data_IF_432717243503
#
_entry.id   IF_432717243503
#
_cell.length_a   1.000
_cell.length_b   1.000
_cell.length_c   1.000
_cell.angle_alpha   90.00
_cell.angle_beta   90.00
_cell.angle_gamma   90.00
#
_symmetry.space_group_name_H-M   'P 1'
#
loop_
_entity.id
_entity.type
_entity.pdbx_description
1 polymer ?
#
# COMPACT_ATOMS: atom_id res chain seq x y z
N UNK A 1 -37.02 -55.03 46.68
CA UNK A 1 -35.90 -55.33 45.36
C UNK A 1 -37.27 -54.55 43.89
N UNK A 2 -36.16 -54.11 43.37
CA UNK A 2 -36.18 -53.64 41.72
C UNK A 2 -37.25 -53.66 40.78
N UNK A 3 -37.88 -53.33 40.18
CA UNK A 3 -37.53 -51.85 39.21
C UNK A 3 -38.78 -51.84 38.05
N UNK A 4 -39.18 -50.69 38.10
CA UNK A 4 -39.97 -50.10 36.83
C UNK A 4 -39.14 -49.43 35.84
N UNK A 5 -39.94 -49.80 34.50
CA UNK A 5 -39.72 -48.06 33.84
C UNK A 5 -40.17 -48.79 32.12
N UNK A 6 -41.53 -48.89 31.86
CA UNK A 6 -41.94 -48.76 30.48
C UNK A 6 -42.01 -47.74 28.84
N UNK A 7 -41.95 -47.56 27.88
CA UNK A 7 -41.97 -46.47 26.86
C UNK A 7 -43.18 -46.41 26.82
N UNK A 8 -43.89 -45.27 26.51
CA UNK A 8 -45.13 -44.69 25.59
C UNK A 8 -44.57 -44.22 24.28
N UNK A 9 -45.51 -44.80 23.19
CA UNK A 9 -45.89 -44.19 22.15
C UNK A 9 -46.65 -43.31 21.77
N UNK A 10 -46.38 -42.44 20.53
CA UNK A 10 -48.13 -42.33 19.87
C UNK A 10 -47.63 -41.87 18.23
N UNK A 11 -48.23 -43.02 17.32
CA UNK A 11 -48.69 -42.82 16.35
C UNK A 11 -50.76 -42.62 15.95
N UNK A 12 -50.71 -42.15 14.98
CA UNK A 12 -51.97 -42.26 14.78
C UNK A 12 -52.56 -41.19 13.53
N UNK A 13 -53.13 -41.03 12.80
CA UNK A 13 -53.53 -41.86 11.41
C UNK A 13 -53.97 -41.08 10.52
N UNK A 14 -54.17 -41.22 9.29
CA UNK A 14 -55.06 -40.83 8.52
C UNK A 14 -56.34 -40.33 7.95
N UNK A 15 -56.91 -39.87 6.96
CA UNK A 15 -57.70 -40.20 5.91
C UNK A 15 -58.50 -38.59 5.17
N UNK A 16 -58.46 -38.71 4.21
CA UNK A 16 -59.20 -38.35 3.32
C UNK A 16 -59.17 -36.75 2.40
N UNK A 17 -59.34 -36.67 1.13
CA UNK A 17 -59.72 -34.83 0.52
C UNK A 17 -61.02 -34.26 0.17
N UNK A 18 -60.71 -33.22 -0.30
CA UNK A 18 -60.56 -32.74 -2.05
C UNK A 18 -60.25 -31.92 -1.92
N UNK A 19 -59.85 -31.66 -3.53
CA UNK A 19 -59.00 -30.51 -3.68
C UNK A 19 -60.13 -29.71 -4.37
N UNK A 20 -60.26 -28.28 -4.40
CA UNK A 20 -60.29 -27.02 -4.97
C UNK A 20 -59.52 -25.48 -4.76
N UNK A 21 -59.56 -24.92 -5.39
CA UNK A 21 -59.20 -23.77 -5.60
C UNK A 21 -57.69 -23.25 -5.20
N UNK A 22 -57.24 -22.96 -6.67
CA UNK A 22 -56.27 -22.45 -7.51
C UNK A 22 -56.95 -20.72 -7.30
N UNK A 23 -55.76 -19.95 -6.41
CA UNK A 23 -56.32 -18.65 -6.35
C UNK A 23 -54.84 -17.80 -6.92
N UNK A 24 -54.44 -17.17 -7.77
CA UNK A 24 -53.29 -17.05 -8.18
C UNK A 24 -52.95 -15.61 -7.40
N UNK A 25 -52.28 -15.57 -6.21
CA UNK A 25 -52.22 -14.18 -5.93
C UNK A 25 -50.92 -13.64 -6.41
N UNK A 26 -51.09 -12.71 -7.04
CA UNK A 26 -49.84 -11.93 -7.90
C UNK A 26 -48.88 -10.91 -6.64
N UNK A 27 -47.89 -11.97 -6.47
CA UNK A 27 -47.29 -11.63 -5.84
C UNK A 27 -46.23 -10.14 -6.14
N UNK A 28 -46.04 -8.83 -4.97
CA UNK A 28 -46.20 -7.77 -5.68
C UNK A 28 -44.57 -7.55 -5.72
N UNK A 29 -43.66 -8.57 -5.70
CA UNK A 29 -42.10 -8.88 -5.77
C UNK A 29 -41.83 -8.59 -6.98
N UNK A 30 -43.17 -10.41 -7.76
CA UNK A 30 -42.64 -10.26 -9.39
C UNK A 30 -43.09 -8.95 -10.26
N UNK A 31 -44.03 -8.46 -10.07
CA UNK A 31 -44.09 -6.86 -10.69
C UNK A 31 -43.27 -5.88 -10.68
N UNK A 32 -42.34 -5.79 -9.38
CA UNK A 32 -41.38 -4.66 -9.35
C UNK A 32 -40.27 -5.50 -9.83
N UNK A 33 -40.03 -6.65 -9.56
CA UNK A 33 -38.65 -7.29 -10.82
C UNK A 33 -38.66 -6.81 -12.72
N UNK A 34 -40.35 -7.29 -12.80
CA UNK A 34 -40.34 -6.96 -14.13
C UNK A 34 -40.09 -5.20 -14.34
N UNK A 35 -40.42 -4.26 -13.32
CA UNK A 35 -40.22 -3.36 -13.79
C UNK A 35 -38.20 -2.82 -13.76
N UNK A 36 -37.69 -3.66 -12.70
CA UNK A 36 -36.56 -2.97 -13.14
C UNK A 36 -35.71 -3.88 -13.99
N UNK A 37 -36.41 -4.63 -14.70
CA UNK A 37 -36.24 -5.28 -16.24
C UNK A 37 -36.15 -4.65 -16.83
N UNK A 38 -37.32 -3.85 -17.04
CA UNK A 38 -37.68 -3.23 -18.04
C UNK A 38 -36.72 -1.67 -18.12
N UNK A 39 -36.79 -1.38 -16.64
CA UNK A 39 -35.78 -0.47 -16.51
C UNK A 39 -34.15 -0.54 -17.21
N UNK A 40 -33.72 -1.41 -16.68
CA UNK A 40 -32.75 -1.79 -16.99
C UNK A 40 -32.39 -1.55 -18.97
N UNK A 41 -33.26 -2.76 -19.05
CA UNK A 41 -33.33 -3.02 -20.78
C UNK A 41 -33.16 -1.25 -21.54
N UNK A 42 -33.96 -0.55 -20.89
CA UNK A 42 -33.98 0.86 -21.47
C UNK A 42 -32.79 1.86 -21.16
N UNK A 43 -31.74 1.48 -20.04
CA UNK A 43 -30.92 2.36 -19.85
C UNK A 43 -29.87 1.52 -20.73
N UNK A 44 -29.81 0.61 -21.52
CA UNK A 44 -28.99 -0.20 -22.03
C UNK A 44 -29.72 0.11 -23.60
N UNK A 45 -30.63 0.41 -23.82
CA UNK A 45 -31.08 0.93 -25.66
C UNK A 45 -30.41 1.89 -25.51
N UNK A 46 -30.65 3.03 -24.63
CA UNK A 46 -29.84 4.24 -24.33
C UNK A 46 -28.36 4.35 -24.25
N UNK A 47 -27.54 3.16 -24.31
CA UNK A 47 -26.39 3.16 -23.86
C UNK A 47 -25.59 2.58 -25.48
N UNK A 48 -26.26 1.31 -26.21
CA UNK A 48 -25.98 1.37 -27.44
C UNK A 48 -26.50 2.24 -28.47
N UNK A 49 -27.10 3.09 -28.03
CA UNK A 49 -27.48 4.54 -29.02
C UNK A 49 -26.50 5.66 -29.11
N UNK A 50 -26.16 5.58 -27.97
CA UNK A 50 -25.05 6.80 -27.31
C UNK A 50 -23.44 6.08 -27.84
N UNK A 51 -23.29 4.85 -28.42
CA UNK A 51 -22.15 4.57 -29.14
C UNK A 51 -22.53 4.47 -30.40
N UNK A 52 -23.17 4.04 -30.59
CA UNK A 52 -23.53 4.32 -32.29
C UNK A 52 -22.77 5.84 -32.86
N UNK A 53 -23.51 6.87 -31.87
CA UNK A 53 -23.42 8.41 -32.01
C UNK A 53 -21.97 8.53 -31.67
N UNK A 54 -21.29 7.79 -30.98
CA UNK A 54 -20.20 8.25 -30.55
C UNK A 54 -19.11 7.53 -31.88
N UNK A 55 -19.29 6.33 -32.30
CA UNK A 55 -18.41 5.63 -33.67
C UNK A 55 -18.63 6.43 -34.82
N UNK A 56 -20.21 7.09 -35.10
CA UNK A 56 -20.31 7.93 -36.02
C UNK A 56 -19.16 9.51 -36.52
N UNK A 57 -18.97 9.59 -35.38
CA UNK A 57 -18.35 11.16 -34.61
C UNK A 57 -16.91 10.80 -34.89
N UNK A 58 -16.42 9.61 -34.81
CA UNK A 58 -14.86 9.00 -34.96
C UNK A 58 -14.91 8.74 -35.93
N UNK A 59 -15.59 8.25 -36.67
CA UNK A 59 -15.17 8.04 -37.86
C UNK A 59 -15.42 9.07 -39.11
N UNK A 60 -15.91 10.41 -38.73
CA UNK A 60 -16.04 11.64 -38.79
C UNK A 60 -14.43 12.47 -38.77
N UNK A 61 -14.54 12.13 -37.91
CA UNK A 61 -12.57 12.63 -37.42
C UNK A 61 -11.84 12.25 -38.08
N UNK A 62 -12.05 10.87 -38.66
CA UNK A 62 -10.95 9.94 -39.05
C UNK A 62 -10.64 10.23 -40.77
N UNK A 63 -12.01 10.68 -41.24
CA UNK A 63 -12.13 11.17 -42.54
C UNK A 63 -11.92 12.64 -42.82
N UNK A 64 -11.44 13.08 -41.88
CA UNK A 64 -11.24 14.52 -42.50
C UNK A 64 -9.66 14.57 -43.09
N UNK A 65 -9.53 15.17 -43.50
CA UNK A 65 -7.83 15.17 -44.43
C UNK A 65 -7.21 16.36 -43.37
N UNK A 66 -6.07 15.36 -42.80
CA UNK A 66 -5.06 15.67 -42.17
C UNK A 66 -4.23 17.44 -41.90
N UNK A 67 -4.64 18.01 -41.66
CA UNK A 67 -4.51 19.72 -41.51
C UNK A 67 -2.77 19.43 -40.98
N UNK A 68 -2.03 20.26 -41.93
CA UNK A 68 -1.07 20.10 -41.64
C UNK A 68 -0.26 20.95 -40.42
N UNK A 69 0.65 19.85 -39.66
CA UNK A 69 1.17 20.28 -38.48
C UNK A 69 1.85 21.86 -38.60
N UNK A 70 1.43 22.47 -37.50
CA UNK A 70 2.09 23.50 -37.36
C UNK A 70 3.53 23.65 -36.74
N UNK A 71 4.58 24.66 -37.30
CA UNK A 71 5.74 24.39 -36.95
C UNK A 71 5.52 24.78 -35.31
N UNK A 72 6.71 24.14 -34.93
CA UNK A 72 6.75 24.85 -33.58
C UNK A 72 8.19 25.89 -33.08
N UNK A 73 7.11 27.21 -32.82
CA UNK A 73 8.15 28.64 -32.74
C UNK A 73 7.62 28.82 -30.83
N UNK A 74 8.75 28.29 -30.41
CA UNK A 74 8.89 28.24 -29.10
C UNK A 74 10.57 29.01 -28.64
N UNK A 75 10.53 30.88 -28.64
CA UNK A 75 11.66 30.84 -27.80
C UNK A 75 11.02 30.98 -26.48
N UNK A 76 12.14 30.70 -25.62
CA UNK A 76 12.51 31.07 -24.52
C UNK A 76 12.79 32.27 -23.92
N UNK A 77 11.96 32.49 -22.67
CA UNK A 77 12.39 34.57 -22.17
C UNK A 77 13.26 34.71 -21.65
N UNK A 78 14.71 34.67 -22.22
CA UNK A 78 15.74 35.22 -21.87
C UNK A 78 16.45 36.23 -22.82
N UNK A 79 15.90 37.61 -23.31
CA UNK A 79 16.25 38.90 -23.71
C UNK A 79 15.18 39.58 -23.92
N UNK A 80 16.54 40.61 -23.44
CA UNK A 80 15.94 42.21 -23.57
C UNK A 80 14.76 43.49 -24.54
N UNK A 81 14.38 43.63 -23.90
CA UNK A 81 13.15 44.20 -24.27
C UNK A 81 13.45 46.21 -25.36
N UNK A 82 13.34 45.74 -26.36
CA UNK A 82 13.45 47.19 -27.43
C UNK A 82 12.24 47.11 -28.35
N UNK A 83 10.90 47.89 -28.49
CA UNK A 83 10.13 48.25 -28.68
C UNK A 83 9.99 48.07 -30.53
N UNK A 84 8.51 47.68 -30.83
CA UNK A 84 7.92 48.36 -31.88
C UNK A 84 6.08 48.56 -32.09
N UNK A 85 5.89 49.19 -32.58
CA UNK A 85 4.15 49.76 -32.49
C UNK A 85 3.26 48.66 -33.44
N UNK A 86 2.07 48.41 -32.99
CA UNK A 86 0.78 48.58 -33.59
C UNK A 86 0.32 47.64 -35.25
N UNK A 87 -0.49 46.71 -35.14
CA UNK A 87 -1.82 47.44 -35.66
C UNK A 87 -2.82 46.00 -35.62
N UNK A 88 -4.14 46.96 -35.71
CA UNK A 88 -5.71 46.26 -35.07
C UNK A 88 -5.86 45.41 -36.85
N UNK A 89 -6.77 44.56 -36.45
CA UNK A 89 -7.92 44.05 -37.71
C UNK A 89 -8.66 43.44 -37.14
N UNK A 90 -10.00 43.18 -36.91
CA UNK A 90 -10.56 42.04 -36.22
C UNK A 90 -11.64 41.22 -37.03
N UNK A 91 -12.26 40.32 -36.35
CA UNK A 91 -13.13 39.67 -36.56
C UNK A 91 -13.87 38.63 -36.11
N UNK A 92 -15.26 38.52 -35.54
CA UNK A 92 -15.47 37.47 -33.92
C UNK A 92 -15.75 36.18 -34.42
N UNK A 93 -15.39 35.12 -33.86
CA UNK A 93 -16.02 33.46 -34.32
C UNK A 93 -14.87 32.44 -33.45
N UNK A 94 -16.55 31.72 -32.39
CA UNK A 94 -15.70 30.31 -32.25
C UNK A 94 -14.55 30.48 -31.18
N UNK A 95 -15.11 30.48 -29.72
CA UNK A 95 -14.41 30.23 -28.71
C UNK A 95 -15.00 28.57 -28.73
N UNK A 96 -14.06 27.61 -28.83
CA UNK A 96 -14.15 26.04 -29.04
C UNK A 96 -12.74 25.77 -28.32
N UNK A 97 -12.05 26.52 -27.59
CA UNK A 97 -10.64 26.24 -27.12
C UNK A 97 -10.57 24.79 -26.42
N UNK A 98 -9.64 23.78 -27.40
CA UNK A 98 -9.44 22.32 -26.86
C UNK A 98 -8.37 22.78 -25.76
N UNK A 99 -9.03 21.71 -24.37
CA UNK A 99 -8.57 21.62 -23.16
C UNK A 99 -6.59 21.69 -23.32
N UNK A 100 -6.09 21.22 -24.42
CA UNK A 100 -4.72 21.90 -24.49
C UNK A 100 -4.19 23.19 -25.21
N UNK A 101 -5.12 23.89 -25.20
CA UNK A 101 -5.13 25.44 -25.57
C UNK A 101 -5.42 26.41 -24.49
N UNK A 102 -5.66 26.14 -23.30
CA UNK A 102 -6.15 26.87 -22.27
C UNK A 102 -4.69 26.46 -21.10
N UNK A 103 -3.58 25.34 -21.36
CA UNK A 103 -2.49 25.28 -20.40
C UNK A 103 -0.89 26.24 -20.81
N UNK A 104 -1.54 27.15 -22.23
CA UNK A 104 -0.73 28.20 -22.15
C UNK A 104 -1.02 29.31 -21.97
N UNK A 105 -1.72 29.68 -20.83
CA UNK A 105 -2.20 31.22 -20.79
C UNK A 105 -1.28 31.11 -19.02
N UNK A 106 -0.93 30.23 -18.04
CA UNK A 106 -0.18 30.82 -17.11
C UNK A 106 1.03 30.05 -16.81
N UNK A 107 2.25 30.45 -16.74
CA UNK A 107 3.53 29.84 -17.16
C UNK A 107 4.45 29.48 -15.71
N UNK A 108 3.16 28.49 -14.87
CA UNK A 108 3.42 28.00 -13.56
C UNK A 108 3.21 26.36 -14.44
N UNK A 109 3.34 25.18 -14.26
CA UNK A 109 2.98 23.71 -14.20
C UNK A 109 2.16 23.40 -13.54
N UNK A 110 0.91 22.70 -14.11
CA UNK A 110 -0.13 22.55 -13.26
C UNK A 110 -0.10 21.65 -11.96
N UNK A 111 -0.59 21.79 -11.11
CA UNK A 111 -0.28 21.08 -9.18
C UNK A 111 -0.74 20.23 -9.84
N UNK A 112 -1.37 19.02 -10.33
CA UNK A 112 -1.27 17.75 -10.62
C UNK A 112 -0.02 17.36 -10.63
N UNK A 113 1.17 17.58 -11.70
CA UNK A 113 2.32 17.38 -12.22
C UNK A 113 3.13 17.32 -11.13
N UNK A 114 3.87 18.53 -10.32
CA UNK A 114 3.96 19.13 -9.47
C UNK A 114 3.99 17.73 -8.01
N UNK A 115 2.80 18.17 -7.30
CA UNK A 115 2.00 16.79 -6.37
C UNK A 115 3.05 15.31 -7.21
N UNK A 116 2.56 14.97 -8.32
CA UNK A 116 3.14 13.84 -9.00
C UNK A 116 4.73 13.88 -9.40
N UNK A 117 5.83 14.61 -9.57
CA UNK A 117 7.01 14.71 -9.00
C UNK A 117 7.23 14.56 -7.85
N UNK A 118 6.32 15.22 -6.70
CA UNK A 118 6.97 14.92 -5.46
C UNK A 118 6.79 13.48 -5.04
N UNK A 119 5.75 13.36 -5.49
CA UNK A 119 5.51 11.46 -4.79
C UNK A 119 6.18 10.50 -5.36
N UNK A 120 6.34 10.83 -6.81
CA UNK A 120 7.49 9.96 -8.03
C UNK A 120 8.84 10.05 -7.31
N UNK A 121 9.08 11.21 -6.95
CA UNK A 121 10.86 11.24 -6.73
C UNK A 121 10.97 11.26 -5.06
N UNK A 122 9.97 11.35 -4.04
CA UNK A 122 10.42 12.05 -2.75
C UNK A 122 10.46 13.21 -2.88
N UNK A 123 10.98 14.16 -3.59
CA UNK A 123 11.58 15.41 -3.33
C UNK A 123 10.14 16.39 -3.80
N UNK A 124 10.51 16.75 -2.69
CA UNK A 124 9.31 18.15 -2.53
C UNK A 124 9.27 19.33 -2.94
N UNK A 125 9.57 19.62 -4.37
CA UNK A 125 9.87 21.07 -4.91
C UNK A 125 9.31 22.43 -4.66
N UNK A 126 7.55 22.22 -4.67
CA UNK A 126 6.86 23.13 -4.90
C UNK A 126 6.82 23.91 -3.73
N UNK A 127 7.62 23.63 -2.49
CA UNK A 127 7.82 24.85 -1.33
C UNK A 127 8.93 24.48 -0.84
N UNK A 128 9.22 25.88 0.28
CA UNK A 128 10.35 25.90 0.91
C UNK A 128 10.03 25.07 2.53
N UNK A 129 9.42 25.07 3.21
CA UNK A 129 8.73 24.26 4.34
C UNK A 129 7.64 23.54 3.91
N UNK A 130 7.53 22.27 4.47
CA UNK A 130 6.26 21.37 4.47
C UNK A 130 6.16 20.14 5.35
N UNK A 131 4.78 20.21 5.95
CA UNK A 131 4.61 19.45 6.93
C UNK A 131 4.08 17.93 6.48
N UNK A 132 3.61 16.87 6.79
CA UNK A 132 2.85 15.95 6.44
C UNK A 132 2.60 15.39 7.44
N UNK A 133 1.16 14.89 7.45
CA UNK A 133 0.64 13.56 7.98
C UNK A 133 0.07 12.57 7.36
N UNK A 134 0.88 11.43 7.46
CA UNK A 134 -0.08 10.54 7.12
C UNK A 134 -0.74 9.26 8.28
N UNK A 135 -1.41 8.65 7.68
CA UNK A 135 -2.22 7.57 8.53
C UNK A 135 -1.93 6.31 7.75
N UNK A 136 -1.08 5.12 7.73
CA UNK A 136 -0.95 3.78 6.71
C UNK A 136 -1.89 2.62 7.69
N UNK A 137 -2.39 1.82 7.08
CA UNK A 137 -3.21 0.10 7.77
C UNK A 137 -2.38 -0.50 7.08
N UNK A 138 -1.89 -1.65 7.48
CA UNK A 138 -1.73 -2.73 7.09
C UNK A 138 -2.30 -3.58 7.74
N UNK A 139 -2.29 -4.93 6.90
CA UNK A 139 -3.29 -6.46 7.12
C UNK A 139 -2.02 -7.13 6.84
N UNK A 140 -2.03 -8.28 7.87
CA UNK A 140 -1.36 -9.70 7.60
C UNK A 140 -1.84 -11.02 8.03
N UNK A 141 -2.18 -11.92 6.97
CA UNK A 141 -3.27 -13.24 7.27
C UNK A 141 -1.78 -13.82 7.17
N UNK A 142 -0.99 -14.99 7.62
CA UNK A 142 -0.15 -15.40 7.66
C UNK A 142 -0.46 -16.77 8.41
N UNK A 143 -0.29 -17.76 7.34
CA UNK A 143 -0.78 -19.31 7.82
C UNK A 143 0.46 -20.38 7.35
N UNK A 144 0.68 -21.09 8.60
CA UNK A 144 1.88 -21.74 9.29
C UNK A 144 1.31 -23.18 8.72
N UNK A 145 1.33 -24.52 8.40
CA UNK A 145 0.89 -25.82 8.71
C UNK A 145 2.24 -26.49 8.54
N UNK A 146 1.99 -27.14 10.11
CA UNK A 146 3.00 -27.79 10.84
C UNK A 146 2.25 -29.50 11.00
N UNK A 147 3.22 -30.41 9.99
CA UNK A 147 2.92 -31.65 10.39
C UNK A 147 4.00 -32.19 10.84
N UNK A 148 3.75 -33.25 12.61
CA UNK A 148 4.16 -33.59 13.15
C UNK A 148 3.81 -35.14 13.48
N UNK A 149 4.43 -36.07 12.47
CA UNK A 149 3.90 -37.00 12.72
C UNK A 149 4.48 -38.60 11.84
N UNK A 150 4.14 -39.96 11.66
CA UNK A 150 4.60 -40.67 11.08
C UNK A 150 3.57 -40.99 9.89
N UNK A 151 4.35 -41.09 8.72
CA UNK A 151 3.32 -41.64 7.37
C UNK A 151 3.40 -43.16 7.38
N UNK A 152 2.18 -44.11 7.67
CA UNK A 152 2.16 -45.28 7.33
C UNK A 152 1.23 -45.66 5.90
N UNK A 153 1.70 -46.39 5.29
CA UNK A 153 1.23 -46.92 3.89
C UNK A 153 0.76 -45.46 3.22
N UNK A 154 1.83 -44.93 2.70
CA UNK A 154 1.83 -43.45 2.12
C UNK A 154 0.73 -42.48 2.33
N UNK A 155 -0.50 -43.13 2.90
CA UNK A 155 -1.93 -42.21 3.25
C UNK A 155 -2.65 -42.32 4.51
N UNK A 156 -1.70 -43.00 5.44
CA UNK A 156 -2.34 -42.48 6.68
C UNK A 156 -1.59 -41.52 7.78
N UNK A 157 -1.75 -40.85 7.57
CA UNK A 157 -0.72 -39.50 8.84
C UNK A 157 -1.06 -40.00 10.28
N UNK A 158 -0.50 -40.79 10.78
CA UNK A 158 -0.58 -40.96 12.19
C UNK A 158 0.60 -39.40 13.03
N UNK A 159 0.31 -38.36 13.67
CA UNK A 159 0.74 -37.44 14.25
C UNK A 159 -0.57 -36.24 14.49
N UNK A 160 0.32 -35.34 14.75
CA UNK A 160 -0.51 -33.77 15.42
C UNK A 160 -0.37 -33.27 13.74
N UNK A 161 -1.37 -32.53 13.21
CA UNK A 161 -1.38 -31.45 12.54
C UNK A 161 -1.81 -30.25 13.33
N UNK A 162 -0.58 -29.16 13.35
CA UNK A 162 -0.53 -27.72 13.94
C UNK A 162 -1.04 -26.88 12.97
N UNK A 163 -1.81 -26.19 13.01
CA UNK A 163 -2.15 -25.01 12.14
C UNK A 163 -1.96 -23.72 12.98
N UNK A 164 -0.92 -23.23 12.33
CA UNK A 164 -0.73 -21.81 12.79
C UNK A 164 -1.14 -20.71 12.46
N UNK A 165 -1.99 -19.86 12.53
CA UNK A 165 -2.24 -18.60 11.88
C UNK A 165 -1.93 -17.25 12.97
N UNK A 166 -1.67 -16.44 12.07
CA UNK A 166 -0.95 -15.04 13.01
C UNK A 166 -1.89 -13.98 11.97
N UNK A 167 -3.19 -13.17 12.33
CA UNK A 167 -3.11 -12.24 11.74
C UNK A 167 -2.64 -10.84 12.81
N UNK A 168 -1.97 -10.12 11.38
CA UNK A 168 -1.86 -8.44 12.23
C UNK A 168 -2.24 -7.73 11.47
N UNK A 169 -2.71 -6.45 12.29
CA UNK A 169 -3.61 -5.33 11.91
C UNK A 169 -2.60 -4.33 12.64
N UNK A 170 -1.84 -3.50 11.32
CA UNK A 170 -1.08 -2.54 12.15
C UNK A 170 -1.31 -1.46 11.79
N UNK A 171 -1.56 -0.18 12.42
CA UNK A 171 -1.43 1.65 12.17
C UNK A 171 -0.51 2.10 12.34
N UNK A 172 0.07 2.83 11.76
CA UNK A 172 0.88 4.09 11.49
C UNK A 172 0.50 5.29 11.19
N UNK A 173 0.81 6.23 12.03
CA UNK A 173 0.84 7.62 12.23
C UNK A 173 1.91 8.42 11.78
N UNK A 174 2.27 8.85 10.56
CA UNK A 174 3.47 9.37 10.06
C UNK A 174 3.07 11.08 10.13
N UNK A 175 4.66 11.91 10.79
CA UNK A 175 4.46 13.06 10.85
C UNK A 175 5.71 13.06 10.40
N UNK A 176 5.68 13.66 9.33
CA UNK A 176 7.01 14.29 8.47
C UNK A 176 7.34 16.07 8.31
N UNK A 177 8.32 16.61 8.79
CA UNK A 177 9.05 17.69 8.11
C UNK A 177 10.02 17.81 7.46
N UNK A 178 9.84 18.71 6.26
CA UNK A 178 10.52 18.73 5.22
C UNK A 178 11.10 20.11 4.95
N UNK A 179 12.29 20.62 4.39
CA UNK A 179 12.82 21.66 4.14
C UNK A 179 13.43 21.92 2.62
N UNK A 180 13.21 22.41 2.15
CA UNK A 180 13.80 22.61 0.49
C UNK A 180 14.41 23.96 0.68
N UNK A 181 15.80 23.80 -0.29
CA UNK A 181 16.66 24.62 0.03
C UNK A 181 17.12 24.80 -1.81
N UNK A 182 16.51 25.72 -2.24
CA UNK A 182 16.87 26.34 -3.87
C UNK A 182 16.80 25.02 -4.98
N UNK A 183 15.55 24.62 -4.38
CA UNK A 183 14.71 23.25 -5.44
C UNK A 183 16.18 21.93 -5.45
N UNK A 184 17.17 21.96 -4.61
CA UNK A 184 18.25 21.30 -5.07
C UNK A 184 18.55 20.69 -4.35
N UNK A 185 18.46 21.06 -2.54
CA UNK A 185 18.84 20.29 -1.36
C UNK A 185 17.33 19.97 -1.01
N UNK A 186 16.87 18.80 -0.05
CA UNK A 186 16.08 18.62 0.95
C UNK A 186 16.57 17.77 2.30
N UNK A 187 16.15 18.46 3.11
CA UNK A 187 15.89 17.80 4.54
C UNK A 187 14.99 17.67 5.22
N UNK A 188 14.96 16.11 5.33
CA UNK A 188 13.43 16.00 6.10
C UNK A 188 13.66 15.19 7.42
N UNK A 189 12.81 14.97 7.79
CA UNK A 189 12.64 14.29 9.79
C UNK A 189 11.08 13.20 9.48
N UNK A 190 10.94 12.31 9.97
CA UNK A 190 10.02 11.50 10.27
C UNK A 190 9.96 10.98 11.67
N UNK A 191 9.15 11.16 12.22
CA UNK A 191 8.42 10.22 13.53
C UNK A 191 7.21 9.19 13.15
N UNK A 192 7.53 8.17 13.11
CA UNK A 192 6.18 7.21 12.97
C UNK A 192 5.93 6.90 14.82
N UNK A 193 4.52 7.47 14.54
CA UNK A 193 4.00 6.30 15.62
C UNK A 193 3.13 4.99 15.62
N UNK A 194 3.37 3.84 16.23
CA UNK A 194 2.85 2.76 15.78
C UNK A 194 1.83 2.24 16.47
N UNK A 195 0.61 1.71 16.30
CA UNK A 195 -0.36 0.65 17.03
C UNK A 195 -0.37 -0.22 16.53
N UNK A 196 -0.23 -1.52 17.10
CA UNK A 196 -0.42 -3.00 16.77
C UNK A 196 -1.11 -3.95 16.81
N UNK A 197 -2.19 -5.03 16.30
CA UNK A 197 -2.67 -5.72 17.15
C UNK A 197 -1.94 -6.94 16.44
N UNK A 198 -2.29 -7.91 16.93
CA UNK A 198 -2.15 -9.43 16.56
C UNK A 198 -2.87 -10.46 17.31
N UNK A 199 -3.42 -11.29 16.27
CA UNK A 199 -3.83 -12.49 16.75
C UNK A 199 -3.61 -13.89 16.67
N UNK A 200 -3.00 -14.70 17.92
CA UNK A 200 -2.69 -15.81 17.28
C UNK A 200 -3.15 -16.93 17.50
N UNK A 201 -3.90 -17.65 16.56
CA UNK A 201 -4.21 -19.07 16.39
C UNK A 201 -3.79 -20.59 16.16
N UNK A 202 -3.98 -21.34 17.18
CA UNK A 202 -3.45 -22.78 16.70
C UNK A 202 -4.72 -23.62 16.71
N UNK A 203 -4.29 -24.97 16.05
CA UNK A 203 -5.25 -25.60 16.37
C UNK A 203 -4.55 -26.96 17.26
N UNK A 204 -5.62 -27.81 17.56
CA UNK A 204 -4.85 -28.72 18.58
C UNK A 204 -5.42 -28.63 19.87
N UNK A 205 -6.07 -27.55 20.58
CA UNK A 205 -6.46 -26.62 21.62
C UNK A 205 -6.98 -28.45 22.25
N UNK A 206 -6.34 -28.56 23.41
CA UNK A 206 -6.65 -29.34 24.49
C UNK A 206 -6.51 -30.61 24.34
N UNK A 207 -5.59 -30.72 23.11
CA UNK A 207 -4.84 -32.57 22.24
C UNK A 207 -6.09 -32.53 21.45
N UNK A 208 -7.42 -32.24 20.77
CA UNK A 208 -8.38 -32.26 19.75
C UNK A 208 -7.94 -31.36 18.49
N UNK A 209 -7.40 -32.60 17.56
CA UNK A 209 -7.07 -31.49 16.06
C UNK A 209 -8.33 -30.51 15.41
N UNK A 210 -9.52 -31.02 16.09
CA UNK A 210 -10.51 -30.13 15.70
C UNK A 210 -10.77 -28.57 16.31
N UNK A 211 -10.20 -28.61 17.79
CA UNK A 211 -10.16 -27.42 18.36
C UNK A 211 -9.12 -26.24 17.69
N UNK A 212 -9.60 -25.07 18.06
CA UNK A 212 -8.52 -24.00 17.88
C UNK A 212 -8.84 -23.44 18.89
N UNK A 213 -7.76 -22.36 19.34
CA UNK A 213 -7.34 -21.57 20.21
C UNK A 213 -6.71 -20.39 19.67
N UNK A 214 -6.83 -19.12 20.25
CA UNK A 214 -7.04 -17.82 19.97
C UNK A 214 -6.31 -16.98 21.43
N UNK A 215 -5.39 -16.35 21.15
CA UNK A 215 -5.32 -15.18 21.79
C UNK A 215 -4.48 -14.09 20.93
N UNK A 216 -5.11 -12.80 21.66
CA UNK A 216 -4.71 -11.50 20.66
C UNK A 216 -3.55 -10.45 21.92
N UNK A 217 -2.43 -9.92 21.10
CA UNK A 217 -1.71 -8.94 21.76
C UNK A 217 -1.56 -7.63 21.09
N UNK A 218 -1.60 -6.82 21.88
CA UNK A 218 -1.62 -5.21 21.37
C UNK A 218 -0.67 -4.47 21.55
N UNK A 219 -0.22 -3.59 20.79
CA UNK A 219 0.67 -2.63 21.25
C UNK A 219 -0.21 -1.06 21.33
N UNK A 220 -0.38 -0.55 22.43
CA UNK A 220 -0.91 0.70 22.29
C UNK A 220 0.07 1.70 21.81
N UNK A 221 -0.60 3.01 21.10
CA UNK A 221 0.60 3.89 19.80
C UNK A 221 1.73 4.33 20.96
N UNK A 222 2.89 3.88 20.10
CA UNK A 222 4.54 4.08 20.98
C UNK A 222 4.97 4.70 19.63
N UNK A 223 5.89 5.43 19.54
CA UNK A 223 6.63 6.01 18.98
C UNK A 223 7.45 4.80 18.16
N UNK A 224 8.16 4.45 16.57
CA UNK A 224 8.66 3.89 15.98
C UNK A 224 10.27 4.27 16.14
N UNK A 225 10.64 3.87 14.44
CA UNK A 225 12.23 4.36 14.58
C UNK A 225 12.09 5.52 13.66
N UNK A 226 12.82 6.73 14.57
CA UNK A 226 12.94 7.87 14.00
C UNK A 226 13.80 7.82 13.13
N UNK A 227 13.38 8.62 11.95
CA UNK A 227 14.66 8.66 10.56
C UNK A 227 14.68 10.13 10.01
N UNK A 228 16.01 10.54 9.93
CA UNK A 228 15.93 11.90 9.18
C UNK A 228 16.60 11.81 7.40
N UNK A 229 16.45 12.35 7.01
CA UNK A 229 16.45 12.44 5.29
C UNK A 229 17.84 13.53 5.07
N UNK A 230 18.26 13.48 4.27
CA UNK A 230 19.25 14.67 3.03
C UNK A 230 18.86 14.17 1.67
N UNK A 231 18.11 15.01 0.89
CA UNK A 231 18.18 14.57 -0.63
C UNK A 231 19.23 15.85 -1.77
N UNK A 232 19.80 15.24 -2.62
CA UNK A 232 19.91 16.32 -3.43
C UNK A 232 20.02 15.85 -5.18
N UNK A 233 19.01 16.96 -5.77
CA UNK A 233 18.78 16.98 -7.25
C UNK A 233 19.67 17.20 -8.04
N UNK A 234 20.74 15.88 -8.39
CA UNK A 234 22.10 16.34 -9.33
C UNK A 234 21.76 16.99 -10.42
N UNK A 235 20.33 16.62 -11.29
CA UNK A 235 20.43 16.19 -12.82
C UNK A 235 18.61 16.92 -12.77
N UNK A 236 18.50 17.91 -13.56
CA UNK A 236 17.38 18.62 -13.36
C UNK A 236 16.50 17.72 -14.75
N UNK A 237 15.60 17.62 -14.74
CA UNK A 237 14.95 17.35 -16.26
C UNK A 237 15.21 18.30 -17.48
N UNK A 238 15.25 17.58 -18.49
CA UNK A 238 15.41 18.43 -19.56
C UNK A 238 14.94 17.24 -20.65
N UNK A 239 14.83 17.53 -22.36
CA UNK A 239 14.02 16.88 -23.42
C UNK A 239 15.07 15.15 -23.47
N UNK A 240 16.21 15.44 -23.00
CA UNK A 240 16.92 14.01 -23.04
C UNK A 240 17.66 13.84 -21.97
N UNK A 241 17.77 14.31 -20.33
CA UNK A 241 17.68 13.86 -19.02
C UNK A 241 16.66 13.83 -18.55
N UNK A 242 16.29 12.78 -17.33
CA UNK A 242 15.47 12.89 -16.16
C UNK A 242 15.14 13.91 -15.45
N UNK A 243 14.83 14.02 -14.61
CA UNK A 243 14.76 14.41 -13.15
C UNK A 243 15.79 13.38 -12.05
N UNK A 244 17.12 13.63 -11.63
CA UNK A 244 17.86 12.96 -10.94
C UNK A 244 17.67 13.19 -9.18
N UNK A 245 17.69 12.42 -8.49
CA UNK A 245 17.52 12.55 -6.66
C UNK A 245 18.23 11.48 -6.38
N UNK A 246 19.70 12.03 -6.26
CA UNK A 246 19.90 11.30 -5.04
C UNK A 246 19.53 11.07 -3.06
N UNK A 247 19.83 10.14 -2.53
CA UNK A 247 19.03 10.04 -1.42
C UNK A 247 20.31 9.77 -0.17
N UNK A 248 20.14 9.97 1.27
CA UNK A 248 20.85 9.25 2.26
C UNK A 248 19.97 9.14 3.68
N UNK A 249 19.62 8.35 3.77
CA UNK A 249 18.29 8.40 5.07
C UNK A 249 19.39 7.77 5.62
N UNK A 250 18.97 7.81 7.37
CA UNK A 250 19.65 7.20 8.47
C UNK A 250 18.40 7.32 9.46
N UNK A 251 18.18 6.17 10.39
CA UNK A 251 17.27 5.61 10.85
C UNK A 251 18.19 5.24 12.20
N UNK A 252 17.14 5.84 13.30
CA UNK A 252 17.55 5.75 15.11
C UNK A 252 16.70 4.23 15.27
N UNK A 253 17.30 3.61 16.87
CA UNK A 253 16.62 2.41 16.79
C UNK A 253 15.82 3.06 17.81
N UNK A 254 14.91 4.24 17.96
CA UNK A 254 14.16 5.00 19.26
C UNK A 254 13.06 3.72 19.68
N UNK A 255 11.94 2.60 18.41
CA UNK A 255 11.52 2.12 18.47
C UNK A 255 11.35 0.85 19.51
N UNK A 256 10.49 0.22 19.92
CA UNK A 256 10.53 -0.74 21.02
C UNK A 256 11.51 -1.83 19.97
N UNK A 257 12.31 -2.57 20.17
CA UNK A 257 13.40 -3.56 19.87
C UNK A 257 11.97 -5.06 19.63
N UNK A 258 12.37 -5.92 19.21
CA UNK A 258 12.01 -7.30 19.31
C UNK A 258 12.73 -8.34 20.11
N UNK A 259 14.02 -7.93 20.70
CA UNK A 259 15.08 -9.03 21.24
C UNK A 259 14.57 -8.90 22.35
N UNK A 260 14.27 -10.32 22.68
CA UNK A 260 14.14 -10.56 24.19
C UNK A 260 12.39 -10.46 24.83
N UNK A 261 11.73 -10.11 23.38
CA UNK A 261 10.30 -10.25 24.01
C UNK A 261 10.15 -11.72 24.00
N UNK A 262 9.40 -12.14 25.17
CA UNK A 262 9.47 -13.73 25.64
C UNK A 262 8.20 -14.14 25.26
N UNK A 263 7.94 -15.02 24.53
CA UNK A 263 6.90 -15.66 24.28
C UNK A 263 5.74 -16.99 25.20
N UNK A 264 5.27 -16.57 25.73
CA UNK A 264 4.56 -17.09 26.89
C UNK A 264 3.60 -17.67 26.45
N UNK A 265 3.14 -19.22 27.00
CA UNK A 265 1.95 -20.10 26.85
C UNK A 265 0.66 -19.28 27.22
N UNK A 266 -0.35 -19.61 26.69
CA UNK A 266 -1.63 -19.13 27.26
C UNK A 266 -2.66 -20.04 28.18
N UNK A 267 -2.33 -18.73 29.66
CA UNK A 267 -3.12 -19.87 30.65
C UNK A 267 -4.54 -21.12 30.16
N UNK A 268 -3.98 -22.20 30.58
CA UNK A 268 -4.98 -23.13 30.12
C UNK A 268 -5.14 -23.65 28.68
N UNK A 269 -4.10 -23.67 28.36
CA UNK A 269 -3.14 -23.52 26.64
C UNK A 269 -1.98 -24.08 26.54
N UNK A 270 -1.94 -25.62 26.53
CA UNK A 270 -0.23 -25.98 26.07
C UNK A 270 0.13 -26.21 24.92
N UNK A 271 -0.72 -25.66 23.65
CA UNK A 271 -0.56 -25.49 22.23
C UNK A 271 -0.39 -24.55 21.48
N UNK A 272 -0.42 -22.61 22.25
CA UNK A 272 0.02 -21.80 22.19
C UNK A 272 1.05 -20.79 23.00
N UNK A 273 1.96 -20.38 22.25
CA UNK A 273 2.83 -19.59 22.49
C UNK A 273 2.88 -18.32 22.13
N UNK A 274 2.42 -16.98 23.21
CA UNK A 274 2.22 -15.88 22.17
C UNK A 274 3.18 -14.52 22.75
N UNK A 275 4.12 -13.65 21.91
CA UNK A 275 4.75 -12.69 22.73
C UNK A 275 4.35 -12.10 23.83
N UNK A 276 5.09 -11.39 24.92
CA UNK A 276 4.41 -10.80 25.97
C UNK A 276 4.24 -9.22 25.37
N UNK A 277 4.75 -9.16 24.36
CA UNK A 277 4.35 -7.60 23.61
C UNK A 277 4.90 -7.37 22.06
N UNK A 278 4.20 -6.52 21.53
CA UNK A 278 4.91 -6.39 19.74
C UNK A 278 5.49 -5.52 19.60
N UNK A 279 7.15 -5.28 18.99
CA UNK A 279 8.06 -4.14 18.70
C UNK A 279 7.13 -2.90 17.92
N UNK A 280 7.65 -2.18 17.84
CA UNK A 280 7.44 -0.62 17.13
C UNK A 280 8.69 -0.54 16.38
N UNK A 281 10.01 -0.69 16.24
CA UNK A 281 11.27 -0.44 15.97
C UNK A 281 12.10 -1.87 15.87
N UNK A 282 13.24 -1.60 14.98
CA UNK A 282 13.72 -3.00 14.61
C UNK A 282 14.78 -3.41 16.02
N UNK A 283 15.24 -2.20 16.12
CA UNK A 283 16.22 -1.86 17.43
C UNK A 283 17.91 -2.03 16.94
N UNK A 284 17.91 -1.40 15.65
CA UNK A 284 19.33 -0.71 15.10
C UNK A 284 19.69 0.09 14.12
N UNK A 285 20.44 1.18 14.11
CA UNK A 285 20.80 1.87 13.17
C UNK A 285 20.73 1.09 12.03
N UNK A 286 20.25 2.05 10.74
CA UNK A 286 20.26 2.03 9.20
C UNK A 286 20.74 3.45 8.75
N UNK A 287 21.43 3.07 7.60
CA UNK A 287 21.74 3.75 6.78
C UNK A 287 21.55 3.64 5.31
N UNK A 288 20.55 4.24 4.65
CA UNK A 288 19.66 3.82 3.48
C UNK A 288 20.20 4.98 2.27
N UNK A 289 21.08 5.15 1.70
CA UNK A 289 21.15 5.71 0.19
C UNK A 289 20.73 5.06 -0.92
N UNK A 290 20.01 6.20 -1.77
CA UNK A 290 18.82 5.86 -2.63
C UNK A 290 19.53 6.60 -4.01
N UNK A 291 18.60 6.42 -5.21
CA UNK A 291 18.42 7.03 -6.31
C UNK A 291 17.14 7.18 -7.20
N UNK A 292 16.52 8.30 -7.25
CA UNK A 292 15.22 8.59 -7.95
C UNK A 292 15.45 9.00 -9.28
N UNK A 293 14.44 8.51 -10.30
CA UNK A 293 14.48 9.05 -11.46
C UNK A 293 13.22 9.16 -12.13
N UNK A 294 12.59 10.60 -12.71
CA UNK A 294 11.39 10.98 -12.82
C UNK A 294 11.42 11.34 -14.08
N UNK A 295 10.73 11.31 -15.51
CA UNK A 295 10.89 11.50 -16.57
C UNK A 295 9.65 11.61 -17.18
N UNK A 296 9.07 13.55 -17.47
CA UNK A 296 7.92 13.42 -18.44
C UNK A 296 7.61 12.74 -19.67
N UNK A 297 7.01 11.94 -20.57
CA UNK A 297 6.92 11.23 -21.84
C UNK A 297 5.87 11.40 -22.05
N UNK A 298 5.07 12.94 -22.48
CA UNK A 298 3.67 13.44 -22.33
C UNK A 298 2.48 12.11 -23.20
N UNK A 299 1.81 12.08 -22.59
CA UNK A 299 1.41 12.30 -21.34
C UNK A 299 1.32 11.85 -20.21
N UNK A 300 2.49 10.20 -20.36
CA UNK A 300 2.89 9.51 -19.30
C UNK A 300 4.21 10.54 -18.64
N UNK A 301 4.41 10.12 -17.30
CA UNK A 301 5.56 10.51 -16.35
C UNK A 301 6.27 8.85 -16.27
N UNK A 302 7.39 8.88 -16.42
CA UNK A 302 8.25 7.36 -16.00
C UNK A 302 8.73 7.70 -14.65
N UNK A 303 8.46 6.77 -13.49
CA UNK A 303 9.56 7.12 -12.70
C UNK A 303 10.28 5.63 -11.52
N UNK A 304 11.57 5.64 -11.43
CA UNK A 304 12.06 4.48 -11.03
C UNK A 304 12.82 5.13 -9.52
N UNK A 305 13.37 3.92 -8.67
CA UNK A 305 13.69 4.37 -7.71
C UNK A 305 15.33 2.82 -7.44
N UNK A 306 15.78 2.91 -6.77
CA UNK A 306 16.99 2.42 -6.44
C UNK A 306 17.42 2.54 -5.35
N UNK A 307 17.59 1.68 -3.90
CA UNK A 307 18.13 2.01 -2.79
C UNK A 307 18.71 0.99 -1.64
N UNK A 308 19.59 1.12 -1.20
CA UNK A 308 20.30 0.21 -0.94
C UNK A 308 20.24 0.23 1.15
N UNK A 309 19.85 -0.71 1.77
CA UNK A 309 19.60 -0.57 3.16
C UNK A 309 20.62 -1.32 4.08
N UNK A 310 21.88 -0.34 4.77
CA UNK A 310 22.63 -1.36 5.56
C UNK A 310 22.53 -1.16 6.97
N UNK A 311 22.24 -2.03 7.22
CA UNK A 311 21.68 -2.37 8.85
C UNK A 311 22.67 -2.40 10.17
N UNK A 312 23.30 -1.22 11.15
CA UNK A 312 24.17 -1.52 11.72
C UNK A 312 24.26 -2.54 12.65
N UNK A 313 25.10 -3.55 13.07
CA UNK A 313 24.89 -4.39 14.51
C UNK A 313 25.08 -3.96 15.12
N UNK A 314 24.80 -4.16 16.26
CA UNK A 314 24.08 -3.71 18.10
C UNK A 314 23.86 -4.88 18.96
N UNK A 315 23.96 -4.68 19.99
CA UNK A 315 24.21 -5.78 21.19
C UNK A 315 22.79 -5.30 22.29
N UNK A 316 22.57 -6.24 22.47
CA UNK A 316 21.04 -6.90 23.30
C UNK A 316 21.58 -7.48 24.72
N UNK A 317 20.62 -6.60 25.50
CA UNK A 317 20.90 -7.43 26.92
C UNK A 317 20.39 -9.10 26.65
N UNK A 318 19.59 -8.96 25.87
CA UNK A 318 18.60 -10.22 25.70
C UNK A 318 18.13 -10.74 24.02
N UNK A 319 18.71 -11.60 23.60
CA UNK A 319 17.91 -11.99 22.26
C UNK A 319 17.24 -13.42 22.33
N UNK A 320 17.09 -13.52 23.63
CA UNK A 320 16.50 -15.13 23.79
C UNK A 320 15.18 -14.71 24.07
N UNK A 321 14.05 -15.85 22.90
CA UNK A 321 12.41 -15.32 22.76
C UNK A 321 12.24 -16.32 24.36
N UNK A 322 12.80 -17.10 25.00
CA UNK A 322 12.66 -18.34 26.11
C UNK A 322 12.23 -17.46 27.34
N UNK A 323 11.23 -17.87 28.00
CA UNK A 323 10.79 -17.45 29.38
C UNK A 323 11.76 -18.03 30.18
N UNK A 324 12.46 -17.44 31.02
CA UNK A 324 13.30 -17.98 32.68
C UNK A 324 14.59 -17.64 31.64
N UNK A 325 15.35 -17.43 30.70
CA UNK A 325 16.49 -17.49 29.82
C UNK A 325 16.41 -15.84 29.34
N UNK A 326 17.99 -15.99 29.57
CA UNK A 326 18.18 -14.31 29.45
C UNK A 326 19.74 -14.69 28.91
N UNK A 327 19.90 -14.21 27.37
CA UNK A 327 21.07 -14.76 26.71
C UNK A 327 21.71 -13.39 25.88
N UNK A 328 22.59 -12.88 26.32
CA UNK A 328 23.16 -11.50 26.33
C UNK A 328 23.53 -11.63 24.68
N UNK A 329 24.23 -10.84 23.66
CA UNK A 329 24.31 -10.91 22.57
C UNK A 329 24.26 -9.91 21.33
N UNK A 330 25.26 -10.23 20.05
CA UNK A 330 25.37 -9.30 19.35
C UNK A 330 23.84 -9.65 18.30
N UNK A 331 23.45 -8.42 17.44
CA UNK A 331 22.36 -8.75 16.67
C UNK A 331 23.00 -7.97 15.12
N UNK A 332 22.79 -8.90 13.85
CA UNK A 332 23.29 -7.74 12.67
C UNK A 332 22.34 -8.51 11.62
N UNK A 333 21.47 -7.19 11.63
CA UNK A 333 20.60 -7.62 10.38
C UNK A 333 20.71 -7.87 8.96
N UNK A 334 20.30 -8.29 8.20
CA UNK A 334 20.55 -8.29 6.99
C UNK A 334 20.13 -7.26 6.01
N UNK A 335 21.20 -7.05 5.59
CA UNK A 335 21.00 -5.57 4.47
C UNK A 335 19.92 -5.96 3.29
N UNK A 336 19.46 -4.62 3.31
CA UNK A 336 18.45 -5.25 1.95
C UNK A 336 19.01 -4.14 0.78
N UNK A 337 18.06 -4.63 -0.23
CA UNK A 337 17.93 -4.16 -1.55
C UNK A 337 16.23 -3.06 -2.07
N UNK A 338 16.00 -2.42 -2.28
CA UNK A 338 14.54 -1.75 -2.62
C UNK A 338 14.71 -1.36 -4.36
N UNK A 339 13.78 -2.07 -4.96
CA UNK A 339 13.55 -1.93 -6.19
C UNK A 339 12.45 -0.83 -6.44
N UNK A 340 11.91 -0.16 -7.68
CA UNK A 340 10.46 0.58 -7.52
C UNK A 340 10.79 1.33 -9.04
N UNK A 341 9.57 0.67 -9.76
CA UNK A 341 9.42 1.69 -11.25
C UNK A 341 7.69 1.57 -11.28
N UNK A 342 7.53 2.77 -11.87
CA UNK A 342 6.26 2.84 -12.45
C UNK A 342 5.84 4.05 -13.25
N UNK A 343 4.52 3.95 -13.56
CA UNK A 343 3.83 4.84 -14.64
C UNK A 343 3.05 5.76 -13.97
N UNK A 344 2.86 6.84 -14.13
CA UNK A 344 1.82 8.24 -13.81
C UNK A 344 1.81 9.01 -14.95
N UNK A 345 0.06 9.52 -13.90
CA UNK A 345 -0.45 10.21 -15.65
C UNK A 345 -1.21 11.88 -14.62
N UNK A 346 -1.28 12.43 -15.11
CA UNK A 346 -1.96 14.02 -14.68
C UNK A 346 -3.60 13.80 -15.50
N UNK A 347 -4.62 13.74 -14.84
CA UNK A 347 -5.46 13.66 -15.10
C UNK A 347 -6.15 14.85 -15.56
N UNK A 348 -6.07 15.47 -14.64
CA UNK A 348 -6.43 17.64 -14.55
C UNK A 348 -5.51 18.13 -14.08
N UNK A 349 -5.87 19.28 -13.65
CA UNK A 349 -5.27 20.27 -13.29
C UNK A 349 -5.02 20.10 -11.53
N UNK A 350 -5.89 19.29 -11.11
CA UNK A 350 -5.48 18.95 -9.71
C UNK A 350 -5.36 17.26 -8.83
N UNK A 351 -5.56 16.73 -9.87
CA UNK A 351 -5.30 15.11 -9.92
C UNK A 351 -4.41 14.40 -10.94
N UNK A 352 -4.13 13.55 -10.43
CA UNK A 352 -3.01 13.03 -10.84
C UNK A 352 -3.06 11.29 -10.37
N UNK A 353 -2.62 10.25 -11.22
CA UNK A 353 -2.94 8.68 -10.66
C UNK A 353 -1.55 8.31 -11.31
N UNK A 354 -1.24 7.05 -10.07
CA UNK A 354 -0.26 6.13 -10.80
C UNK A 354 -0.12 4.66 -10.68
N UNK A 355 0.43 4.11 -11.00
CA UNK A 355 0.27 2.62 -10.93
C UNK A 355 1.94 2.57 -10.68
N UNK A 356 2.69 1.56 -9.81
CA UNK A 356 3.74 0.89 -9.85
C UNK A 356 4.16 -0.03 -9.30
N UNK A 357 5.10 -0.99 -9.29
CA UNK A 357 5.75 -1.81 -8.41
C UNK A 357 7.14 -1.53 -7.84
N UNK A 358 7.23 -2.29 -6.83
CA UNK A 358 8.34 -2.30 -6.05
C UNK A 358 8.38 -3.62 -5.47
N UNK A 359 9.89 -4.29 -5.05
CA UNK A 359 10.55 -5.02 -4.67
C UNK A 359 11.40 -4.87 -3.19
N UNK A 360 11.36 -5.52 -2.63
CA UNK A 360 12.30 -5.70 -1.30
C UNK A 360 12.52 -7.13 -0.85
N UNK A 361 14.00 -6.99 -0.88
CA UNK A 361 14.76 -8.30 -0.70
C UNK A 361 15.88 -8.10 0.17
N UNK A 362 15.78 -8.83 1.13
CA UNK A 362 17.08 -8.49 2.30
C UNK A 362 17.34 -10.25 2.75
N UNK A 363 18.90 -9.99 2.83
CA UNK A 363 19.65 -11.14 3.25
C UNK A 363 19.29 -11.64 4.83
N UNK A 364 19.93 -12.78 4.84
CA UNK A 364 19.20 -12.90 6.16
C UNK A 364 20.18 -12.48 7.22
N UNK A 365 19.66 -12.61 8.20
CA UNK A 365 20.01 -11.77 9.86
C UNK A 365 21.11 -12.99 10.26
N UNK A 366 21.94 -12.37 11.54
CA UNK A 366 22.79 -13.36 12.21
C UNK A 366 22.77 -12.90 13.70
N UNK A 367 22.86 -13.65 14.26
CA UNK A 367 22.97 -13.35 15.71
C UNK A 367 24.38 -13.55 16.38
N UNK A 368 24.57 -13.50 17.49
CA UNK A 368 26.14 -14.36 17.93
C UNK A 368 25.52 -14.00 19.54
N UNK A 369 25.45 -15.03 20.51
CA UNK A 369 25.19 -15.43 21.85
C UNK A 369 26.78 -14.84 21.68
N UNK A 370 26.54 -14.08 23.52
CA UNK A 370 27.94 -13.61 24.02
C UNK A 370 28.50 -15.41 24.27
N UNK A 371 30.48 -15.34 24.08
CA UNK A 371 31.11 -16.47 24.00
C UNK A 371 30.78 -17.11 23.19
N UNK A 372 29.79 -17.34 21.68
CA UNK A 372 29.53 -17.88 20.79
C UNK A 372 30.29 -16.93 19.31
N UNK A 373 29.46 -17.66 18.04
CA UNK A 373 29.92 -17.84 16.98
C UNK A 373 28.73 -16.79 16.32
N UNK A 374 29.11 -16.60 15.43
CA UNK A 374 28.13 -15.77 14.47
C UNK A 374 26.98 -16.90 14.00
N UNK A 375 25.86 -16.92 14.04
CA UNK A 375 24.55 -18.23 13.79
C UNK A 375 24.22 -17.03 12.55
N UNK A 376 23.96 -17.93 11.56
CA UNK A 376 22.59 -16.99 10.83
C UNK A 376 21.47 -17.47 11.01
N UNK A 377 20.35 -17.03 11.19
CA UNK A 377 19.10 -17.00 11.35
C UNK A 377 18.38 -17.82 10.17
N UNK A 378 17.71 -19.09 9.91
CA UNK A 378 17.09 -19.26 8.90
C UNK A 378 15.88 -18.77 8.73
N UNK A 379 15.21 -18.92 7.45
CA UNK A 379 14.55 -17.55 7.09
C UNK A 379 13.84 -16.13 7.72
N UNK A 380 14.82 -15.80 7.62
CA UNK A 380 15.00 -14.28 8.06
C UNK A 380 15.75 -13.45 6.72
N UNK A 381 15.80 -13.98 5.93
CA UNK A 381 16.08 -13.30 4.39
C UNK A 381 14.33 -13.07 3.72
N UNK A 382 14.43 -12.28 3.00
CA UNK A 382 12.97 -12.37 2.61
C UNK A 382 12.80 -11.25 1.39
N UNK A 383 11.59 -11.29 0.43
CA UNK A 383 11.21 -10.84 -0.87
C UNK A 383 9.88 -10.27 -0.42
N UNK A 384 9.77 -8.75 -0.76
CA UNK A 384 8.42 -8.46 -0.22
C UNK A 384 8.50 -7.37 -1.67
N UNK A 385 7.27 -8.20 -2.19
CA UNK A 385 6.87 -7.25 -3.63
C UNK A 385 5.47 -6.80 -3.28
N UNK A 386 5.29 -5.59 -4.16
CA UNK A 386 3.89 -4.77 -4.00
C UNK A 386 3.50 -4.25 -5.05
N UNK A 387 2.30 -4.14 -5.75
CA UNK A 387 1.66 -3.35 -6.77
C UNK A 387 1.03 -2.20 -6.08
N UNK A 388 1.40 -0.73 -6.64
CA UNK A 388 0.81 0.35 -5.89
C UNK A 388 -0.30 0.89 -6.96
N UNK A 389 -1.35 1.11 -6.22
CA UNK A 389 -1.97 2.25 -6.85
C UNK A 389 -2.02 3.76 -6.64
N UNK A 390 -1.71 4.28 -7.03
CA UNK A 390 -2.02 6.16 -6.27
C UNK A 390 -2.74 7.15 -6.37
N UNK A 391 -3.20 8.04 -6.21
CA UNK A 391 -3.50 9.81 -6.63
C UNK A 391 -2.91 10.52 -5.49
N UNK A 392 -3.10 11.59 -6.54
CA UNK A 392 -2.86 12.82 -5.52
C UNK A 392 -3.80 13.71 -5.76
N UNK A 393 -4.68 14.58 -5.38
CA UNK A 393 -5.58 15.67 -5.60
C UNK A 393 -5.00 16.52 -4.29
N UNK A 394 -4.95 17.44 -5.07
CA UNK A 394 -4.51 19.11 -4.88
C UNK A 394 -6.03 19.50 -3.90
N UNK A 395 -6.59 19.39 -2.80
CA UNK A 395 -7.64 19.81 -2.00
C UNK A 395 -7.36 21.61 -2.27
N UNK A 396 -6.09 22.51 -1.76
CA UNK A 396 -6.03 23.67 -1.79
C UNK A 396 -4.78 23.89 -2.39
N UNK A 397 -4.26 25.26 -2.90
CA UNK A 397 -2.72 25.19 -3.01
C UNK A 397 -1.68 24.95 -2.43
N UNK A 398 -2.10 25.06 -0.89
CA UNK A 398 -1.06 24.08 0.11
C UNK A 398 -1.76 23.25 0.13
N UNK A 399 -2.36 22.25 0.24
CA UNK A 399 -2.76 21.07 1.06
C UNK A 399 -3.09 19.91 -0.16
N UNK A 400 -2.34 18.68 -0.28
CA UNK A 400 -2.31 17.86 -1.37
C UNK A 400 -3.04 17.02 -0.37
N UNK A 401 -3.80 15.77 -0.75
CA UNK A 401 -4.42 14.20 -0.32
C UNK A 401 -3.71 13.04 -1.15
N UNK A 402 -3.50 12.54 -0.80
CA UNK A 402 -2.63 10.91 -1.36
C UNK A 402 -3.11 10.16 -1.10
N UNK A 403 -4.26 8.78 -1.68
CA UNK A 403 -4.58 7.99 -0.99
C UNK A 403 -3.56 6.95 -1.92
N UNK A 404 -3.20 5.90 -0.59
CA UNK A 404 -2.24 4.86 -2.42
C UNK A 404 -2.75 3.42 -1.50
N UNK A 405 -3.08 2.28 -2.26
CA UNK A 405 -3.31 1.42 -2.27
C UNK A 405 -1.58 0.38 -2.80
N UNK A 406 -1.39 -0.14 -1.48
CA UNK A 406 -0.26 -1.18 -1.52
C UNK A 406 -1.19 -2.55 -1.93
N UNK A 407 -1.29 -3.83 -3.02
CA UNK A 407 -1.38 -4.65 -2.49
C UNK A 407 -0.16 -6.04 -2.86
N UNK A 408 0.26 -6.65 -1.99
CA UNK A 408 1.49 -8.25 -1.67
C UNK A 408 1.14 -8.37 -2.70
N UNK A 409 2.48 -8.59 -3.18
CA UNK A 409 2.24 -9.96 -3.97
C UNK A 409 3.41 -11.38 -3.66
N UNK A 410 4.04 -11.27 -2.26
CA UNK A 410 4.90 -12.10 -2.46
C UNK A 410 4.49 -12.21 -0.69
N UNK A 411 4.20 -13.46 0.01
CA UNK A 411 4.37 -14.47 1.30
C UNK A 411 4.89 -12.86 2.33
N UNK A 412 5.82 -12.26 1.94
CA UNK A 412 7.05 -11.70 3.24
C UNK A 412 6.12 -10.42 3.19
N UNK A 413 5.42 -9.91 1.78
CA UNK A 413 4.68 -8.69 1.93
C UNK A 413 3.05 -8.68 2.50
N UNK A 414 2.95 -7.83 3.44
CA UNK A 414 0.86 -7.41 3.53
C UNK A 414 0.75 -7.79 2.47
N UNK A 415 -0.67 -8.05 3.27
CA UNK A 415 -2.01 -8.82 2.08
C UNK A 415 -2.46 -7.81 1.30
N UNK A 416 -2.19 -6.55 2.04
CA UNK A 416 -2.75 -4.93 1.29
C UNK A 416 -2.15 -4.16 2.61
N UNK A 417 -1.52 -2.49 2.13
CA UNK A 417 -1.81 -1.51 2.63
C UNK A 417 -2.31 -0.51 1.97
N UNK A 418 -3.30 0.13 2.55
CA UNK A 418 -3.95 1.38 2.53
C UNK A 418 -3.29 2.59 3.00
N UNK A 419 -3.16 3.70 2.84
CA UNK A 419 -2.45 4.81 2.74
C UNK A 419 -2.99 6.37 2.46
N UNK A 420 -2.74 7.48 3.67
CA UNK A 420 -3.95 8.45 2.80
C UNK A 420 -2.65 9.54 3.73
N UNK A 421 -2.00 10.32 3.16
CA UNK A 421 -1.22 11.23 3.51
C UNK A 421 -1.36 12.90 3.09
N UNK A 422 -1.14 13.92 3.86
CA UNK A 422 -1.91 14.98 3.76
C UNK A 422 -0.12 16.31 3.33
N UNK A 423 0.42 16.20 2.66
CA UNK A 423 1.60 17.24 2.85
C UNK A 423 0.64 18.59 2.92
N UNK A 424 1.49 19.54 3.44
CA UNK A 424 1.02 20.70 4.21
C UNK A 424 2.37 21.61 3.30
N UNK A 425 1.90 22.55 2.48
CA UNK A 425 3.13 23.50 2.20
C UNK A 425 2.72 24.89 2.97
N UNK A 426 3.97 25.40 3.69
CA UNK A 426 3.44 26.90 4.26
C UNK A 426 4.54 28.16 3.61
#
# INVERSE_FOLDING_TARGET
MHRSLTLNAFVCLTTLAPATMLYAAADPQVEALKQELIELKRRYEAQQQALMVLEQRVRQVEEAPAAAQPKRLVKSPAEGVKGAQTVASGAPGTTGSSYGQALTADSEPAQSVSNLYDEASGFFGGGKFSFETGLTYTHYDTRALTLNGFLALDSIFLGSINLDRIKADNWTLDMTARYNLAQRWQFDINVPVVYRESTYSSGGAGGAGASTSDASVTRDPEIGDINVGVAYKFIDEDETWPDAVATLRIKAPTGKDPYGIKLREVDGNSNLAVPESLPTGNGVWSITPGISLVKTFDPAVLFGSLSYTYNMQDSFSDISPQVNSKVPGDVKLGDSWQIGGGIAFALNEKMSMSFSVSDQFARKSKIKPDGGDWQSISNSDYNAANFNIGMTFAATNNLTIVPNLSIGLTDDAPDFSFSLKFPYYF
#
